data_IF_848835125797
#
_entry.id   IF_848835125797
#
_cell.length_a   1.000
_cell.length_b   1.000
_cell.length_c   1.000
_cell.angle_alpha   90.00
_cell.angle_beta   90.00
_cell.angle_gamma   90.00
#
_symmetry.space_group_name_H-M   'P 1'
#
loop_
_entity.id
_entity.type
_entity.pdbx_description
1 polymer ?
#
# COMPACT_ATOMS: atom_id res chain seq x y z
N UNK A 1 32.13 -22.50 7.87
CA UNK A 1 32.31 -21.99 6.75
C UNK A 1 30.91 -21.72 6.61
N UNK A 2 30.67 -21.32 5.73
CA UNK A 2 28.49 -21.69 4.69
C UNK A 2 28.67 -22.69 4.14
N UNK A 3 27.32 -23.19 3.90
CA UNK A 3 28.08 -24.33 2.60
C UNK A 3 27.51 -23.42 1.25
N UNK A 4 27.68 -24.34 0.20
CA UNK A 4 27.39 -23.74 -1.17
C UNK A 4 25.85 -23.65 -1.18
N UNK A 5 24.65 -24.28 -0.44
CA UNK A 5 23.15 -24.05 -0.35
C UNK A 5 23.04 -22.80 0.47
N UNK A 6 23.45 -22.47 2.02
CA UNK A 6 23.50 -21.20 2.49
C UNK A 6 23.86 -20.07 1.72
N UNK A 7 25.19 -20.30 0.77
CA UNK A 7 24.67 -19.26 0.02
C UNK A 7 24.31 -18.84 -1.36
N UNK A 8 23.95 -20.08 -2.10
CA UNK A 8 23.03 -19.70 -2.80
C UNK A 8 21.71 -19.36 -2.39
N UNK A 9 21.15 -19.30 -1.15
CA UNK A 9 19.86 -19.33 -0.69
C UNK A 9 20.25 -17.67 -0.29
N UNK A 10 21.47 -17.02 0.43
CA UNK A 10 21.75 -15.52 0.11
C UNK A 10 21.58 -14.73 -1.12
N UNK A 11 22.35 -15.73 -2.00
CA UNK A 11 21.99 -14.86 -3.27
C UNK A 11 20.67 -14.56 -3.84
N UNK A 12 19.98 -15.52 -3.31
CA UNK A 12 18.72 -15.56 -4.13
C UNK A 12 17.68 -14.53 -3.25
N UNK A 13 17.88 -14.23 -1.90
CA UNK A 13 17.30 -13.45 -1.37
C UNK A 13 17.71 -11.77 -1.39
N UNK A 14 19.14 -11.71 -1.47
CA UNK A 14 20.16 -10.88 -2.21
C UNK A 14 19.25 -10.44 -3.62
N UNK A 15 18.84 -11.06 -4.93
CA UNK A 15 18.16 -10.64 -5.83
C UNK A 15 16.66 -9.95 -5.95
N UNK A 16 16.15 -10.61 -5.07
CA UNK A 16 14.68 -10.22 -4.50
C UNK A 16 14.99 -9.01 -3.77
N UNK A 17 15.63 -8.74 -3.00
CA UNK A 17 15.87 -7.44 -2.49
C UNK A 17 16.01 -6.17 -3.05
N UNK A 18 17.47 -6.99 -3.74
CA UNK A 18 17.54 -5.86 -5.08
C UNK A 18 16.79 -5.21 -6.02
N UNK A 19 15.82 -6.48 -6.57
CA UNK A 19 14.49 -6.43 -7.17
C UNK A 19 13.64 -5.25 -6.98
N UNK A 20 13.14 -5.44 -5.68
CA UNK A 20 12.24 -5.04 -4.89
C UNK A 20 12.77 -3.36 -4.63
N UNK A 21 13.93 -3.19 -4.39
CA UNK A 21 14.68 -1.64 -3.79
C UNK A 21 14.78 -1.32 -5.57
N UNK A 22 14.96 -1.67 -6.32
CA UNK A 22 14.71 -1.04 -8.12
C UNK A 22 14.15 -0.56 -8.09
N UNK A 23 12.76 -1.27 -8.11
CA UNK A 23 11.47 -0.66 -7.98
C UNK A 23 10.31 0.37 -7.42
N UNK A 24 10.84 -0.12 -6.42
CA UNK A 24 10.87 1.00 -5.46
C UNK A 24 11.78 2.74 -5.70
N UNK A 25 12.80 2.36 -6.14
CA UNK A 25 13.46 3.84 -6.57
C UNK A 25 12.92 4.31 -7.79
N UNK A 26 12.56 3.43 -8.81
CA UNK A 26 11.87 3.84 -10.06
C UNK A 26 11.10 4.78 -9.98
N UNK A 27 9.97 4.37 -8.67
CA UNK A 27 8.87 4.65 -8.28
C UNK A 27 8.93 6.20 -8.36
N UNK A 28 9.94 6.19 -6.53
CA UNK A 28 10.58 7.79 -6.13
C UNK A 28 10.83 8.39 -7.01
N UNK A 29 11.50 8.09 -8.27
CA UNK A 29 12.18 9.06 -9.16
C UNK A 29 11.05 9.43 -10.04
N UNK A 30 10.12 8.58 -10.52
CA UNK A 30 8.90 8.80 -11.03
C UNK A 30 8.15 9.96 -10.56
N UNK A 31 7.79 9.60 -9.11
CA UNK A 31 7.49 10.89 -7.98
C UNK A 31 8.33 12.27 -8.02
N UNK A 32 9.40 12.13 -8.07
CA UNK A 32 9.87 13.14 -8.26
C UNK A 32 9.88 14.25 -9.27
N UNK A 33 9.93 13.73 -10.62
CA UNK A 33 9.54 14.37 -12.10
C UNK A 33 8.20 14.27 -12.17
N UNK A 34 6.77 14.18 -11.12
CA UNK A 34 5.88 14.19 -11.68
C UNK A 34 5.02 13.30 -12.76
N UNK A 35 6.11 11.97 -13.30
CA UNK A 35 5.54 11.22 -14.24
C UNK A 35 4.93 9.91 -13.43
N UNK A 36 3.96 9.79 -12.32
CA UNK A 36 3.81 8.98 -11.88
C UNK A 36 2.97 8.05 -12.48
N UNK A 37 2.98 6.80 -12.35
CA UNK A 37 2.11 5.75 -13.18
C UNK A 37 0.43 6.64 -12.43
N UNK A 38 -0.44 5.86 -13.45
CA UNK A 38 -1.83 6.21 -13.11
C UNK A 38 -2.02 5.49 -12.16
N UNK A 39 -1.55 4.61 -11.56
CA UNK A 39 -1.72 3.25 -10.77
C UNK A 39 -1.50 3.35 -9.34
N UNK A 40 0.53 4.89 -9.34
CA UNK A 40 1.03 4.82 -8.41
C UNK A 40 0.31 6.36 -7.96
N UNK A 41 -0.96 7.36 -8.59
CA UNK A 41 -1.41 7.94 -8.24
C UNK A 41 -2.26 8.02 -7.34
N UNK A 42 -2.75 9.01 -6.17
CA UNK A 42 -3.65 9.01 -5.36
C UNK A 42 -5.26 8.82 -5.98
N UNK A 43 -5.97 8.18 -5.94
CA UNK A 43 -7.46 7.82 -6.36
C UNK A 43 -8.34 8.57 -6.41
N UNK A 44 -9.07 9.08 -7.67
CA UNK A 44 -10.01 10.26 -7.16
C UNK A 44 -10.79 9.89 -5.95
N UNK A 45 -11.24 11.20 -5.42
CA UNK A 45 -12.87 11.09 -4.25
C UNK A 45 -12.09 10.73 -2.98
N UNK A 46 -11.40 10.78 -2.89
CA UNK A 46 -11.12 10.78 -1.23
C UNK A 46 -11.68 11.27 -0.23
N UNK A 47 -11.89 10.78 0.63
CA UNK A 47 -13.03 11.03 1.79
C UNK A 47 -12.31 12.10 2.56
N UNK A 48 -12.67 13.16 2.90
CA UNK A 48 -12.40 14.32 3.67
C UNK A 48 -11.94 13.79 5.17
N UNK A 49 -12.70 12.83 5.91
CA UNK A 49 -12.11 12.20 7.14
C UNK A 49 -10.69 11.59 6.85
N UNK A 50 -10.28 10.58 5.62
CA UNK A 50 -8.61 10.33 5.57
C UNK A 50 -7.99 11.21 5.08
N UNK A 51 -8.38 12.68 4.45
CA UNK A 51 -7.29 13.73 3.97
C UNK A 51 -6.95 14.47 5.58
N UNK A 52 -7.90 13.91 6.38
CA UNK A 52 -7.64 14.96 7.76
C UNK A 52 -6.74 14.17 8.53
N UNK A 53 -6.63 12.78 8.73
CA UNK A 53 -5.91 11.22 8.97
C UNK A 53 -4.55 11.85 8.35
N UNK A 54 -4.91 11.76 7.40
CA UNK A 54 -3.41 11.72 6.51
C UNK A 54 -2.84 13.25 7.06
N UNK A 55 -3.20 14.09 6.88
CA UNK A 55 -2.35 15.77 7.45
C UNK A 55 -2.15 15.48 8.80
N UNK A 56 -2.84 15.31 9.81
CA UNK A 56 -2.70 14.82 11.26
C UNK A 56 -1.67 13.89 11.49
N UNK A 57 -1.64 12.77 11.05
CA UNK A 57 -0.58 11.89 11.38
C UNK A 57 0.67 11.73 10.95
N UNK A 58 0.93 12.28 9.28
CA UNK A 58 1.66 12.39 8.52
C UNK A 58 1.70 10.92 8.07
N UNK A 59 1.09 10.46 7.14
CA UNK A 59 0.60 9.15 6.49
C UNK A 59 0.04 8.93 5.42
N UNK A 60 0.77 8.34 4.29
CA UNK A 60 0.40 8.18 3.09
C UNK A 60 -1.22 8.01 2.70
N UNK A 61 -1.21 8.37 1.36
CA UNK A 61 -2.98 7.91 1.13
C UNK A 61 -2.75 6.38 0.44
N UNK A 62 -1.88 5.76 0.84
CA UNK A 62 -1.66 4.37 0.24
C UNK A 62 -2.46 3.24 1.58
N UNK A 63 -2.02 3.57 2.53
CA UNK A 63 -2.74 3.43 3.87
C UNK A 63 -3.78 3.23 3.51
N UNK A 64 -4.68 4.19 3.19
CA UNK A 64 -6.39 3.99 3.38
C UNK A 64 -6.95 3.42 2.14
N UNK A 65 -6.11 2.68 1.12
CA UNK A 65 -6.57 1.99 -0.12
C UNK A 65 -6.31 0.28 -0.17
N UNK A 66 -7.31 0.28 -0.33
CA UNK A 66 -7.69 -1.17 -0.63
C UNK A 66 -7.59 -1.67 -2.00
N UNK A 67 -6.31 -2.32 -2.50
CA UNK A 67 -5.89 -2.53 -4.12
C UNK A 67 -6.78 -3.43 -4.16
N UNK A 68 -7.08 -4.46 -3.38
CA UNK A 68 -8.13 -5.86 -4.12
C UNK A 68 -9.67 -5.37 -4.41
N UNK A 69 -10.12 -4.50 -3.93
CA UNK A 69 -11.40 -3.90 -4.00
C UNK A 69 -11.37 -2.65 -4.83
N UNK A 70 -10.23 -2.01 -5.06
CA UNK A 70 -10.44 -0.55 -5.14
C UNK A 70 -10.80 0.47 -4.80
N UNK A 71 -10.96 0.55 -3.00
CA UNK A 71 -11.62 1.25 -2.54
C UNK A 71 -10.97 1.79 -1.27
N UNK A 72 -11.38 2.80 -1.07
CA UNK A 72 -10.72 3.47 0.35
C UNK A 72 -11.41 2.55 1.82
N UNK A 73 -10.53 2.51 2.64
CA UNK A 73 -10.83 1.86 4.00
C UNK A 73 -12.23 3.29 4.81
N UNK A 74 -12.66 2.26 5.22
CA UNK A 74 -13.70 3.55 5.80
C UNK A 74 -13.52 2.89 7.65
N UNK A 75 -12.95 1.65 7.91
CA UNK A 75 -13.00 1.02 9.05
C UNK A 75 -11.23 1.06 9.48
N UNK A 76 -10.80 2.07 9.93
CA UNK A 76 -9.51 2.00 10.50
C UNK A 76 -9.42 0.98 11.66
N UNK A 77 -8.05 0.68 12.01
CA UNK A 77 -7.74 -0.35 13.32
C UNK A 77 -7.62 1.01 14.53
N UNK A 78 -8.03 0.20 15.52
CA UNK A 78 -8.49 1.16 16.91
C UNK A 78 -7.66 1.25 17.38
N UNK A 79 -6.40 1.27 17.12
CA UNK A 79 -4.24 1.59 17.58
C UNK A 79 -3.93 2.27 16.29
N UNK A 80 -4.46 2.40 15.44
CA UNK A 80 -3.95 3.90 14.53
C UNK A 80 -3.81 4.56 15.16
N UNK A 81 -2.33 5.74 15.12
CA UNK A 81 -2.05 5.27 13.94
C UNK A 81 -0.73 4.49 13.77
N UNK A 82 -1.15 3.93 15.20
CA UNK A 82 0.43 2.76 15.17
C UNK A 82 0.30 1.01 14.60
N UNK A 83 -0.70 1.08 14.54
CA UNK A 83 -1.44 -0.01 13.53
C UNK A 83 -1.83 0.68 12.29
N UNK A 84 -2.02 0.55 11.20
CA UNK A 84 -2.25 0.73 9.72
C UNK A 84 -3.08 0.34 9.21
N UNK A 85 -3.58 -1.01 9.82
CA UNK A 85 -4.37 -2.03 8.51
C UNK A 85 -5.88 -1.28 9.27
N UNK A 86 -6.50 -1.39 8.09
CA UNK A 86 -8.12 -1.11 8.26
C UNK A 86 -8.75 -2.20 7.01
N UNK A 87 -10.02 -1.84 7.06
CA UNK A 87 -10.96 -2.85 5.92
C UNK A 87 -11.44 -1.84 5.16
N UNK A 88 -12.00 -2.21 3.50
CA UNK A 88 -12.75 -1.83 2.92
C UNK A 88 -14.43 -2.50 2.75
N UNK A 89 -15.53 -1.75 2.52
CA UNK A 89 -17.12 -2.56 2.20
C UNK A 89 -16.76 -4.06 1.83
N UNK A 90 -15.66 -3.42 0.35
CA UNK A 90 -15.94 -4.94 -0.11
C UNK A 90 -14.65 -5.90 0.36
N UNK A 91 -13.87 -5.96 1.41
CA UNK A 91 -13.15 -7.06 2.51
C UNK A 91 -14.15 -7.58 3.60
N UNK A 92 -15.00 -6.73 3.79
CA UNK A 92 -15.92 -6.83 4.68
C UNK A 92 -17.13 -7.50 4.35
N UNK A 93 -17.60 -7.84 2.48
CA UNK A 93 -18.31 -8.78 1.84
C UNK A 93 -19.75 -7.75 2.08
N UNK A 94 -19.58 -6.43 2.06
CA UNK A 94 -20.88 -5.69 2.25
C UNK A 94 -21.19 -4.77 0.11
N UNK A 95 -20.34 -5.36 -0.35
CA UNK A 95 -20.72 -4.90 -1.60
C UNK A 95 -21.74 -6.16 -2.02
N UNK A 96 -22.46 -6.98 -1.62
CA UNK A 96 -23.46 -7.95 -1.84
C UNK A 96 -24.77 -7.68 -1.71
N UNK A 97 -25.04 -6.74 -1.09
CA UNK A 97 -26.35 -6.65 -0.34
C UNK A 97 -27.03 -5.66 -1.02
N UNK A 98 -27.61 -5.39 -2.49
CA UNK A 98 -28.57 -4.77 -3.11
C UNK A 98 -28.87 -6.10 -4.27
N UNK A 99 -29.57 -6.93 -3.99
CA UNK A 99 -29.83 -7.57 -4.97
C UNK A 99 -31.11 -8.46 -4.60
N UNK A 100 -32.54 -7.54 -4.05
CA UNK A 100 -33.63 -8.23 -4.35
C UNK A 100 -35.03 -6.83 -4.26
#
# INVERSE_FOLDING_TARGET
>A
MPTKAELQAKCDQLERDNAELVRQLQRMERQLSGQLLPEECQPADMPTNLMALMKKHRVPWEVFWCYEHERWLDELCSSFPHDTYGTCPGCRGEDGQNSD
#
